data_IF_451845900702
#
_entry.id   IF_451845900702
#
_cell.length_a   1.000
_cell.length_b   1.000
_cell.length_c   1.000
_cell.angle_alpha   90.00
_cell.angle_beta   90.00
_cell.angle_gamma   90.00
#
_symmetry.space_group_name_H-M   'P 1'
#
loop_
_entity.id
_entity.type
_entity.pdbx_description
1 polymer ?
#
# COMPACT_ATOMS: atom_id res chain seq x y z
N UNK A 1 -0.17 14.01 13.13
CA UNK A 1 -1.12 15.09 12.68
C UNK A 1 -2.42 13.64 11.92
N UNK A 2 -2.44 13.15 11.28
CA UNK A 2 -3.47 12.53 10.96
C UNK A 2 -4.41 11.63 11.97
N UNK A 3 -3.86 10.93 12.83
CA UNK A 3 -4.52 10.21 13.81
C UNK A 3 -5.65 11.38 14.41
N UNK A 4 -5.06 12.13 14.69
CA UNK A 4 -5.78 13.20 16.25
C UNK A 4 -6.98 13.65 14.94
N UNK A 5 -6.12 14.54 13.75
CA UNK A 5 -7.46 14.60 12.82
C UNK A 5 -9.09 13.97 12.88
N UNK A 6 -8.45 12.71 12.77
CA UNK A 6 -9.12 11.83 12.47
C UNK A 6 -10.22 11.23 14.20
N UNK A 7 -9.72 11.55 15.35
CA UNK A 7 -10.12 11.26 16.11
C UNK A 7 -11.10 12.76 16.78
N UNK A 8 -10.45 13.93 16.21
CA UNK A 8 -11.50 15.03 16.41
C UNK A 8 -12.63 14.85 15.28
N UNK A 9 -12.24 14.78 14.10
CA UNK A 9 -13.34 14.10 12.95
C UNK A 9 -14.21 13.36 13.30
N UNK A 10 -14.27 12.09 13.99
CA UNK A 10 -15.03 11.34 14.32
C UNK A 10 -16.10 11.61 15.65
N UNK A 11 -15.13 11.97 16.66
CA UNK A 11 -16.26 12.79 17.60
C UNK A 11 -16.85 13.64 17.30
N UNK A 12 -16.50 14.69 16.40
CA UNK A 12 -17.58 15.83 15.85
C UNK A 12 -18.76 15.00 14.81
N UNK A 13 -18.23 14.40 14.24
CA UNK A 13 -19.42 13.26 13.31
C UNK A 13 -20.53 13.09 14.34
N UNK A 14 -19.42 11.93 15.72
CA UNK A 14 -20.84 11.92 16.59
C UNK A 14 -22.03 12.37 16.90
N UNK A 15 -20.70 13.71 17.45
CA UNK A 15 -21.84 14.51 18.39
C UNK A 15 -23.00 15.49 17.43
N UNK A 16 -22.59 15.34 16.08
CA UNK A 16 -23.70 16.14 14.88
C UNK A 16 -24.84 15.39 14.67
N UNK A 17 -24.39 13.84 14.51
CA UNK A 17 -25.52 12.56 14.27
C UNK A 17 -26.11 12.33 15.56
N UNK A 18 -25.89 12.32 17.22
CA UNK A 18 -26.37 12.64 18.06
C UNK A 18 -27.52 13.65 18.06
N UNK A 19 -27.00 15.03 18.04
CA UNK A 19 -27.99 15.96 18.04
C UNK A 19 -28.76 15.77 16.83
N UNK A 20 -28.75 15.18 15.77
CA UNK A 20 -29.55 15.27 14.52
C UNK A 20 -30.96 14.52 14.51
N UNK A 21 -30.63 12.76 15.03
CA UNK A 21 -30.98 11.58 15.05
C UNK A 21 -31.89 11.33 16.17
N UNK A 22 -31.29 12.04 17.06
CA UNK A 22 -31.85 11.78 18.73
C UNK A 22 -31.75 10.31 18.78
N UNK A 23 -30.91 9.72 18.66
CA UNK A 23 -31.09 8.20 18.89
C UNK A 23 -30.45 7.23 20.26
N UNK A 24 -30.45 6.85 20.96
CA UNK A 24 -30.13 6.34 22.57
C UNK A 24 -28.93 6.49 22.12
N UNK A 25 -28.42 7.32 23.47
CA UNK A 25 -26.69 7.28 23.73
C UNK A 25 -25.56 6.15 23.64
N UNK A 26 -26.25 5.08 23.47
CA UNK A 26 -25.93 3.96 23.36
C UNK A 26 -25.38 3.47 22.26
N UNK A 27 -26.29 3.81 21.07
CA UNK A 27 -26.16 3.83 19.54
C UNK A 27 -25.04 3.29 18.63
N UNK A 28 -24.19 4.80 18.87
CA UNK A 28 -23.13 4.67 17.90
C UNK A 28 -21.55 3.50 18.69
N UNK A 29 -22.21 3.21 19.92
CA UNK A 29 -21.02 2.09 20.02
C UNK A 29 -21.40 1.05 20.16
N UNK A 30 -22.89 0.48 19.85
CA UNK A 30 -23.35 -0.86 19.26
C UNK A 30 -23.41 -0.53 18.01
N UNK A 31 -23.18 -0.11 17.43
CA UNK A 31 -23.08 -0.43 16.00
C UNK A 31 -21.48 0.02 15.53
N UNK A 32 -20.45 0.50 16.39
CA UNK A 32 -19.17 0.17 16.12
C UNK A 32 -18.95 -1.20 16.38
N UNK A 33 -19.71 -1.69 17.80
CA UNK A 33 -19.00 -3.24 17.81
C UNK A 33 -19.81 -3.98 16.59
N UNK A 34 -21.08 -4.02 16.00
CA UNK A 34 -21.40 -4.23 15.13
C UNK A 34 -20.57 -4.62 14.13
N UNK A 35 -20.34 -3.19 13.14
CA UNK A 35 -19.37 -2.97 12.30
C UNK A 35 -18.21 -4.12 12.25
N UNK A 36 -17.44 -4.17 13.69
CA UNK A 36 -16.43 -4.96 14.07
C UNK A 36 -16.31 -6.27 14.75
N UNK A 37 -17.38 -6.84 14.52
CA UNK A 37 -18.25 -7.86 14.97
C UNK A 37 -17.89 -8.46 13.42
N UNK A 38 -18.17 -7.45 12.28
CA UNK A 38 -18.77 -7.86 11.17
C UNK A 38 -16.86 -7.73 9.93
N UNK A 39 -16.08 -6.97 10.33
CA UNK A 39 -15.18 -6.84 9.88
C UNK A 39 -14.07 -6.46 10.51
N UNK A 40 -13.97 -7.40 11.65
CA UNK A 40 -12.71 -6.61 12.74
C UNK A 40 -11.30 -7.75 12.24
N UNK A 41 -11.44 -9.08 11.24
CA UNK A 41 -10.64 -9.14 11.06
C UNK A 41 -9.75 -8.35 10.05
N UNK A 42 -10.68 -7.44 9.10
CA UNK A 42 -10.15 -6.63 8.14
C UNK A 42 -9.16 -5.40 8.64
N UNK A 43 -9.99 -4.88 9.98
CA UNK A 43 -9.69 -4.04 10.82
C UNK A 43 -7.84 -4.08 11.44
N UNK A 44 -7.75 -5.28 11.89
CA UNK A 44 -6.34 -5.65 12.16
C UNK A 44 -5.14 -6.24 11.62
N UNK A 45 -5.52 -6.20 10.03
CA UNK A 45 -5.17 -6.90 8.99
C UNK A 45 -3.92 -5.38 8.78
N UNK A 46 -3.91 -3.94 8.74
CA UNK A 46 -2.77 -3.45 8.74
C UNK A 46 -2.12 -3.71 9.50
N UNK A 47 -2.16 -3.70 10.90
CA UNK A 47 -1.35 -3.31 12.01
C UNK A 47 -0.73 -4.97 11.99
N UNK A 48 -0.97 -6.57 11.11
CA UNK A 48 -0.30 -7.35 10.92
C UNK A 48 0.25 -7.09 9.86
N UNK A 49 0.09 -6.11 8.48
CA UNK A 49 1.10 -6.56 7.79
C UNK A 49 2.26 -5.55 8.16
N UNK A 50 2.21 -4.67 8.77
CA UNK A 50 3.20 -3.99 9.59
C UNK A 50 4.01 -4.40 10.31
N UNK A 51 3.73 -5.24 11.02
CA UNK A 51 4.73 -6.36 11.94
C UNK A 51 5.38 -7.43 11.16
N UNK A 52 4.62 -8.02 10.25
CA UNK A 52 5.32 -8.90 9.32
C UNK A 52 6.60 -7.90 8.18
N UNK A 53 6.10 -6.64 7.90
CA UNK A 53 7.17 -5.83 7.14
C UNK A 53 8.45 -5.74 8.12
N UNK A 54 8.05 -5.58 9.63
CA UNK A 54 9.26 -5.55 10.41
C UNK A 54 9.99 -6.93 10.58
N UNK A 55 9.33 -7.89 10.71
CA UNK A 55 9.74 -9.33 10.60
C UNK A 55 10.81 -9.64 9.21
N UNK A 56 10.38 -9.05 8.15
CA UNK A 56 10.63 -8.94 6.93
C UNK A 56 12.28 -8.91 6.79
N UNK A 57 12.19 -7.92 7.53
CA UNK A 57 13.28 -6.13 7.71
C UNK A 57 14.63 -7.15 9.00
N UNK A 58 13.73 -7.80 10.04
CA UNK A 58 14.53 -8.98 11.03
C UNK A 58 15.22 -10.19 10.12
N UNK A 59 15.00 -10.50 9.20
CA UNK A 59 14.67 -11.31 8.49
C UNK A 59 16.08 -11.78 7.54
N UNK A 60 16.55 -10.35 7.28
CA UNK A 60 17.12 -9.87 6.25
C UNK A 60 16.77 -10.27 5.07
N UNK A 61 15.66 -10.37 4.48
CA UNK A 61 14.82 -10.38 3.06
C UNK A 61 15.26 -9.32 2.12
N UNK A 62 15.36 -8.43 2.88
CA UNK A 62 15.32 -7.21 1.36
C UNK A 62 17.09 -7.46 1.22
N UNK A 63 17.76 -8.10 1.79
CA UNK A 63 18.99 -8.36 1.20
C UNK A 63 19.65 -9.07 -0.10
N UNK A 64 18.69 -10.38 0.10
CA UNK A 64 18.58 -11.31 -1.02
C UNK A 64 17.68 -10.82 -1.66
N UNK A 65 16.82 -10.23 -1.81
CA UNK A 65 16.06 -9.63 -3.04
C UNK A 65 17.25 -8.74 -3.42
N UNK A 66 17.85 -8.00 -2.77
CA UNK A 66 18.48 -6.81 -3.16
C UNK A 66 19.53 -7.57 -4.00
N UNK A 67 20.61 -8.63 -3.90
CA UNK A 67 21.33 -9.45 -4.10
C UNK A 67 20.81 -9.42 -5.74
N UNK A 68 19.69 -10.00 -5.76
CA UNK A 68 19.37 -10.85 -7.25
C UNK A 68 18.91 -9.81 -8.21
N UNK A 69 18.86 -8.07 -7.44
CA UNK A 69 18.80 -6.94 -8.38
C UNK A 69 19.84 -6.62 -9.06
N UNK A 70 21.04 -6.65 -7.85
CA UNK A 70 22.36 -6.38 -8.73
C UNK A 70 22.43 -7.08 -9.88
N UNK A 71 22.72 -8.20 -9.68
CA UNK A 71 22.80 -9.57 -10.30
C UNK A 71 22.13 -9.47 -11.68
N UNK A 72 21.16 -9.33 -11.64
CA UNK A 72 20.22 -9.56 -13.13
C UNK A 72 19.85 -8.02 -13.56
N UNK A 73 20.04 -7.33 -13.04
CA UNK A 73 19.94 -6.12 -13.11
C UNK A 73 21.23 -5.14 -13.36
N UNK A 74 22.01 -5.03 -14.24
CA UNK A 74 23.51 -4.26 -14.44
C UNK A 74 22.98 -2.91 -15.03
N UNK A 75 23.90 -2.53 -14.16
CA UNK A 75 23.65 -0.65 -14.22
C UNK A 75 22.66 0.09 -13.46
N UNK A 76 21.83 -0.56 -12.44
CA UNK A 76 21.02 -0.03 -11.87
C UNK A 76 21.74 0.81 -10.31
N UNK A 77 23.01 0.95 -10.08
CA UNK A 77 23.92 1.26 -9.55
C UNK A 77 23.97 3.17 -10.80
N UNK A 78 23.70 2.90 -11.89
CA UNK A 78 25.00 3.88 -12.54
C UNK A 78 23.58 4.53 -12.90
N UNK A 79 22.25 4.40 -13.53
CA UNK A 79 20.55 4.37 -14.07
C UNK A 79 20.15 5.14 -13.43
N UNK A 80 19.83 6.24 -13.04
CA UNK A 80 18.32 6.96 -12.34
C UNK A 80 16.90 6.69 -12.64
N UNK A 81 16.76 6.34 -13.86
CA UNK A 81 15.70 5.69 -14.88
C UNK A 81 15.71 4.46 -14.75
N UNK A 82 16.71 3.63 -14.41
CA UNK A 82 16.60 2.15 -14.04
C UNK A 82 16.26 1.59 -12.80
N UNK A 83 16.87 2.61 -12.21
CA UNK A 83 17.00 2.24 -10.19
C UNK A 83 15.46 2.97 -9.71
N UNK A 84 14.60 3.88 -10.30
CA UNK A 84 13.36 3.92 -10.36
C UNK A 84 11.88 3.27 -10.74
N UNK A 85 12.75 2.98 -12.12
CA UNK A 85 11.71 2.05 -12.56
C UNK A 85 11.82 0.67 -11.91
N UNK A 86 12.58 -0.12 -11.38
CA UNK A 86 13.04 -1.31 -11.10
C UNK A 86 12.59 -1.42 -9.38
N UNK A 87 12.33 -0.18 -8.91
CA UNK A 87 11.93 0.36 -7.62
C UNK A 87 10.65 0.17 -7.16
N UNK A 88 9.72 1.09 -8.39
CA UNK A 88 8.34 1.13 -8.62
C UNK A 88 7.83 0.00 -9.12
N UNK A 89 8.65 -0.27 -10.22
CA UNK A 89 7.56 -1.76 -10.55
C UNK A 89 8.12 -3.12 -9.68
N UNK A 90 8.92 -3.06 -9.44
CA UNK A 90 9.21 -4.46 -8.36
C UNK A 90 8.70 -3.66 -6.68
N UNK A 91 7.96 -2.62 -6.23
CA UNK A 91 7.11 -2.23 -5.14
C UNK A 91 5.54 -2.80 -5.94
N UNK A 92 5.43 -2.46 -7.46
CA UNK A 92 3.94 -3.00 -7.08
C UNK A 92 3.82 -4.36 -7.55
N UNK A 93 4.96 -4.92 -8.18
CA UNK A 93 4.79 -6.42 -8.37
C UNK A 93 4.92 -7.61 -6.91
N UNK A 94 5.88 -6.89 -5.84
CA UNK A 94 5.65 -7.58 -4.72
C UNK A 94 4.76 -7.34 -4.07
N UNK A 95 3.85 -5.99 -3.98
CA UNK A 95 2.73 -6.02 -3.68
C UNK A 95 1.76 -6.80 -4.12
N UNK A 96 1.20 -7.40 -5.26
CA UNK A 96 1.14 -7.98 -5.74
C UNK A 96 0.61 -9.68 -5.18
N UNK A 97 2.43 -10.02 -5.15
CA UNK A 97 2.20 -11.22 -4.20
C UNK A 97 2.43 -11.37 -3.48
N UNK A 98 2.36 -10.02 -2.21
CA UNK A 98 1.77 -10.09 -1.01
C UNK A 98 0.80 -9.46 -0.94
N UNK A 99 -0.42 -9.07 -1.49
CA UNK A 99 -1.70 -8.37 -1.19
C UNK A 99 -1.19 -6.99 -1.15
N UNK A 100 -0.38 -6.24 -0.44
CA UNK A 100 -0.29 -5.87 0.60
C UNK A 100 1.03 -4.45 0.23
N UNK A 101 0.73 -3.39 0.06
CA UNK A 101 1.80 -2.19 -0.11
C UNK A 101 2.56 -1.93 1.18
N UNK A 102 1.83 -2.08 2.73
CA UNK A 102 2.59 -2.10 3.73
C UNK A 102 3.39 -3.19 3.80
N UNK A 103 3.57 -4.54 3.61
CA UNK A 103 4.09 -5.65 3.74
C UNK A 103 5.01 -5.21 2.54
N UNK A 104 4.92 -4.99 1.37
CA UNK A 104 6.06 -5.17 0.36
C UNK A 104 6.93 -3.70 0.46
N UNK A 105 6.65 -3.29 1.67
CA UNK A 105 7.64 -1.76 1.55
C UNK A 105 8.71 -2.02 2.08
N UNK A 106 8.59 -2.72 3.07
CA UNK A 106 9.89 -2.52 3.97
C UNK A 106 11.25 -3.92 3.23
N UNK A 107 10.78 -4.63 2.16
CA UNK A 107 11.37 -5.59 1.80
C UNK A 107 12.08 -4.80 0.71
N UNK A 108 11.11 -4.14 -0.38
CA UNK A 108 11.42 -3.56 -1.57
C UNK A 108 12.34 -2.41 -1.01
N UNK A 109 12.54 -1.62 -0.24
CA UNK A 109 13.13 -0.32 0.24
C UNK A 109 14.23 -0.94 0.68
N UNK A 110 14.05 -1.73 1.29
CA UNK A 110 15.96 -2.28 1.73
C UNK A 110 16.17 -3.32 0.79
N UNK A 111 15.98 -3.68 -0.37
CA UNK A 111 15.77 -4.16 -1.69
C UNK A 111 16.60 -3.32 -2.52
N UNK A 112 16.19 -2.30 -2.94
CA UNK A 112 16.16 -1.42 -3.83
C UNK A 112 16.23 0.08 -3.93
N UNK A 113 15.08 0.31 -2.70
CA UNK A 113 14.80 2.11 -2.45
C UNK A 113 16.04 2.44 -2.02
N UNK A 114 16.03 2.15 -0.64
CA UNK A 114 17.37 2.69 0.23
C UNK A 114 18.82 2.30 -0.36
N UNK A 115 19.35 1.10 -1.00
CA UNK A 115 20.59 0.86 -1.58
C UNK A 115 20.95 1.48 -2.91
N UNK A 116 20.33 1.89 -3.71
CA UNK A 116 20.14 2.55 -4.63
C UNK A 116 19.81 3.51 -5.61
N UNK A 117 18.40 3.85 -5.35
CA UNK A 117 17.63 5.27 -5.21
C UNK A 117 18.09 6.49 -4.12
N UNK A 118 18.21 5.96 -3.64
CA UNK A 118 18.62 7.09 -2.13
C UNK A 118 20.21 6.97 -1.92
N UNK A 119 20.79 5.80 -1.48
CA UNK A 119 22.20 5.81 -1.12
C UNK A 119 23.26 6.30 -2.54
N UNK A 120 23.40 4.67 -3.16
CA UNK A 120 23.79 4.97 -4.53
C UNK A 120 23.87 6.51 -5.91
N UNK A 121 22.60 6.72 -5.60
CA UNK A 121 22.20 7.90 -6.60
C UNK A 121 21.58 9.33 -6.26
N UNK A 122 21.52 9.49 -4.75
CA UNK A 122 21.15 10.61 -4.36
C UNK A 122 20.00 10.99 -4.12
N UNK A 123 18.82 10.20 -3.81
CA UNK A 123 17.83 10.94 -4.06
C UNK A 123 17.53 11.31 -2.49
N UNK A 124 16.15 12.17 -2.78
CA UNK A 124 15.56 12.00 -1.44
C UNK A 124 14.86 11.25 -0.62
N UNK A 125 15.25 10.35 0.74
CA UNK A 125 14.32 9.71 0.89
C UNK A 125 12.68 9.82 1.42
N UNK A 126 12.07 11.04 2.18
CA UNK A 126 10.94 11.15 2.09
C UNK A 126 10.41 10.65 0.74
N UNK A 127 10.66 11.67 -0.05
CA UNK A 127 10.09 11.70 -1.75
C UNK A 127 10.13 9.90 -2.32
N UNK A 128 11.53 9.55 -1.87
CA UNK A 128 11.19 8.02 -2.49
C UNK A 128 10.63 7.56 -1.79
N UNK A 129 10.43 7.43 -0.49
CA UNK A 129 9.60 6.45 0.30
C UNK A 129 8.12 6.90 0.20
N UNK A 130 7.76 8.09 -0.35
CA UNK A 130 6.13 8.22 -0.50
C UNK A 130 5.83 7.74 -1.67
N UNK A 131 6.49 8.39 -3.15
CA UNK A 131 6.27 7.80 -4.48
C UNK A 131 6.43 5.93 -4.45
N UNK A 132 7.42 5.05 -3.84
CA UNK A 132 7.35 4.08 -3.65
C UNK A 132 6.11 3.34 -2.97
N UNK A 133 5.70 4.34 -1.92
CA UNK A 133 4.20 3.51 -1.53
C UNK A 133 2.85 3.79 -2.27
N UNK A 134 3.20 5.03 -2.80
CA UNK A 134 1.66 5.14 -3.98
C UNK A 134 2.20 3.59 -4.89
N UNK A 135 3.48 3.58 -5.28
CA UNK A 135 3.64 2.40 -7.00
C UNK A 135 3.02 1.09 -6.20
N UNK A 136 3.16 0.84 -4.95
CA UNK A 136 3.01 -0.33 -4.06
C UNK A 136 1.30 -0.15 -4.13
N UNK A 137 0.63 0.79 -4.04
CA UNK A 137 -1.15 1.01 -3.67
C UNK A 137 -1.47 0.74 -5.17
N UNK A 138 -0.41 1.00 -5.89
CA UNK A 138 -1.25 0.43 -7.78
C UNK A 138 -0.90 -0.30 -8.06
N UNK A 139 0.10 -1.79 -7.00
CA UNK A 139 -0.04 -3.37 -7.37
C UNK A 139 -0.93 -3.76 -6.10
N UNK A 140 -1.75 -3.28 -5.22
CA UNK A 140 -2.79 -3.59 -4.69
C UNK A 140 -3.90 -3.57 -4.90
N UNK A 141 -4.31 -2.43 -5.87
CA UNK A 141 -5.72 -2.30 -6.92
C UNK A 141 -5.27 -3.88 -7.75
N UNK A 142 -4.06 -4.13 -8.33
CA UNK A 142 -4.41 -5.10 -9.68
C UNK A 142 -4.27 -6.78 -8.64
N UNK A 143 -4.59 -6.89 -7.29
CA UNK A 143 -4.19 -8.33 -6.50
C UNK A 143 -5.28 -8.79 -6.26
N UNK A 144 -6.17 -10.14 -6.74
CA UNK A 144 -7.22 -10.54 -5.70
C UNK A 144 -6.77 -10.91 -4.11
N UNK A 145 -5.84 -10.50 -3.89
CA UNK A 145 -5.10 -11.02 -2.23
C UNK A 145 -5.53 -9.67 -1.55
N UNK A 146 -5.81 -8.44 -2.15
CA UNK A 146 -5.45 -7.57 -1.34
C UNK A 146 -7.12 -7.26 -0.41
N UNK A 147 -7.02 -7.56 1.03
CA UNK A 147 -8.19 -7.88 1.74
C UNK A 147 -9.49 -7.18 1.92
N UNK A 148 -8.31 -5.36 1.94
CA UNK A 148 -9.07 -4.08 2.14
C UNK A 148 -10.09 -3.75 1.02
N UNK A 149 -9.58 -4.31 -0.13
CA UNK A 149 -9.48 -3.12 -1.48
C UNK A 149 -10.47 -3.85 -2.29
N UNK A 150 -10.50 -5.25 -2.40
CA UNK A 150 -10.41 -6.59 -3.32
C UNK A 150 -11.81 -7.55 -2.87
N UNK A 151 -10.94 -8.06 -1.68
CA UNK A 151 -11.98 -9.27 -1.20
C UNK A 151 -13.07 -8.73 -0.35
N UNK A 152 -12.92 -7.13 0.71
CA UNK A 152 -14.24 -7.36 1.42
C UNK A 152 -15.24 -6.79 0.77
N UNK A 153 -15.48 -5.61 -0.50
CA UNK A 153 -16.03 -4.96 -1.14
C UNK A 153 -16.89 -6.29 -2.03
N UNK A 154 -15.59 -7.31 -2.63
CA UNK A 154 -16.13 -8.38 -3.45
C UNK A 154 -17.23 -9.33 -2.83
N UNK A 155 -17.30 -9.46 -1.83
CA UNK A 155 -17.72 -10.32 -0.77
C UNK A 155 -19.03 -9.51 -0.03
N UNK A 156 -18.76 -8.32 0.00
CA UNK A 156 -20.22 -7.41 0.63
C UNK A 156 -21.36 -7.62 -0.57
N UNK A 157 -20.45 -7.08 -1.66
CA UNK A 157 -21.32 -7.00 -2.88
C UNK A 157 -21.79 -8.10 -3.75
N UNK A 158 -21.55 -9.44 -3.20
CA UNK A 158 -21.79 -10.85 -3.81
C UNK A 158 -22.03 -11.12 -5.11
N UNK A 159 -20.25 -10.44 -5.57
CA UNK A 159 -20.20 -10.25 -7.12
C UNK A 159 -20.03 -12.06 -7.59
N UNK A 160 -20.76 -12.41 -8.68
CA UNK A 160 -20.74 -13.83 -9.25
C UNK A 160 -19.27 -13.97 -9.05
N UNK A 161 -18.34 -13.32 -9.64
CA UNK A 161 -17.13 -13.54 -10.45
C UNK A 161 -15.70 -13.25 -8.59
N UNK A 162 -16.52 -13.31 -7.38
CA UNK A 162 -15.61 -12.61 -6.42
C UNK A 162 -14.35 -13.94 -6.09
N UNK A 163 -14.75 -15.23 -6.65
CA UNK A 163 -13.31 -16.17 -6.37
C UNK A 163 -12.51 -16.01 -7.63
N UNK A 164 -12.72 -15.45 -8.84
CA UNK A 164 -11.76 -15.33 -9.76
C UNK A 164 -10.98 -14.36 -9.52
N UNK A 165 -9.27 -14.58 -9.74
CA UNK A 165 -7.82 -14.26 -9.99
C UNK A 165 -8.65 -12.62 -10.25
N UNK A 166 -9.16 -12.47 -11.07
CA UNK A 166 -9.84 -11.06 -11.72
C UNK A 166 -11.22 -10.82 -11.55
N UNK A 167 -11.48 -10.67 -10.75
CA UNK A 167 -12.99 -10.26 -10.51
C UNK A 167 -13.14 -8.74 -11.07
N UNK A 168 -14.83 -8.87 -10.79
CA UNK A 168 -15.32 -7.53 -11.43
C UNK A 168 -14.52 -6.06 -10.65
N UNK A 169 -14.27 -6.09 -9.45
CA UNK A 169 -13.22 -4.68 -8.74
C UNK A 169 -11.98 -4.67 -9.59
N UNK A 170 -11.41 -5.86 -9.71
CA UNK A 170 -10.06 -5.95 -10.27
C UNK A 170 -10.13 -5.14 -11.72
N UNK A 171 -10.87 -5.88 -12.42
CA UNK A 171 -10.69 -5.23 -14.07
C UNK A 171 -11.09 -4.23 -14.19
N UNK A 172 -12.21 -3.74 -13.09
CA UNK A 172 -12.40 -1.84 -13.06
C UNK A 172 -11.24 -1.22 -12.68
N UNK A 173 -10.24 -1.34 -11.67
CA UNK A 173 -9.19 -0.96 -11.11
C UNK A 173 -7.74 -0.79 -12.65
N UNK A 174 -7.89 -2.02 -12.52
CA UNK A 174 -6.65 -2.15 -13.65
C UNK A 174 -6.44 -1.30 -14.63
N UNK A 175 -7.52 0.03 -14.89
CA UNK A 175 -7.16 1.14 -15.94
C UNK A 175 -6.44 2.09 -15.53
N UNK A 176 -6.87 1.86 -14.13
CA UNK A 176 -6.20 3.42 -13.58
C UNK A 176 -5.22 2.98 -12.62
N UNK A 177 -4.76 1.89 -12.09
CA UNK A 177 -3.56 1.30 -11.55
C UNK A 177 -2.55 1.69 -12.74
N UNK A 178 -2.47 0.70 -13.75
CA UNK A 178 -1.46 1.21 -14.95
C UNK A 178 -1.21 3.12 -14.85
N UNK A 179 -2.30 3.35 -15.43
CA UNK A 179 -1.36 4.79 -15.49
C UNK A 179 -0.67 5.38 -14.63
N UNK A 180 -1.36 5.13 -13.37
CA UNK A 180 -1.01 5.67 -12.25
C UNK A 180 0.47 5.13 -11.68
N UNK A 181 0.74 4.20 -12.07
CA UNK A 181 2.32 3.18 -11.85
C UNK A 181 3.44 3.91 -12.50
N UNK A 182 2.74 4.24 -13.87
CA UNK A 182 3.75 5.49 -14.80
C UNK A 182 3.92 6.11 -14.42
N UNK A 183 2.22 7.49 -13.70
CA UNK A 183 2.62 8.16 -13.67
C UNK A 183 3.96 8.48 -12.22
N UNK A 184 3.96 7.54 -11.44
CA UNK A 184 4.63 7.25 -9.84
C UNK A 184 6.19 6.69 -10.68
N UNK A 185 6.61 6.58 -11.51
CA UNK A 185 7.44 6.24 -12.06
C UNK A 185 8.32 7.95 -12.48
N UNK A 186 7.43 8.31 -13.50
CA UNK A 186 7.84 9.89 -14.20
C UNK A 186 7.91 10.82 -12.84
N UNK A 187 6.99 10.69 -11.89
CA UNK A 187 7.10 11.83 -10.60
C UNK A 187 8.39 11.43 -10.03
N UNK A 188 8.69 10.44 -9.61
CA UNK A 188 9.71 9.68 -9.25
C UNK A 188 11.02 9.76 -9.69
N UNK A 189 11.55 9.73 -10.61
CA UNK A 189 12.25 10.20 -11.91
C UNK A 189 12.65 12.01 -11.32
N UNK A 190 11.62 12.46 -11.60
CA UNK A 190 11.62 14.13 -11.67
C UNK A 190 12.38 14.35 -9.96
N UNK A 191 11.02 14.26 -9.26
CA UNK A 191 11.49 14.58 -7.92
C UNK A 191 11.89 14.41 -7.15
N UNK A 192 12.73 13.03 -6.85
CA UNK A 192 13.44 12.69 -6.35
C UNK A 192 14.67 12.90 -6.09
N UNK A 193 15.25 13.34 -7.25
CA UNK A 193 16.60 13.75 -7.28
C UNK A 193 16.85 14.93 -7.30
N UNK A 194 17.74 15.73 -6.12
CA UNK A 194 17.69 17.18 -6.25
C UNK A 194 18.48 17.64 -7.87
N UNK A 195 17.84 18.93 -8.62
CA UNK A 195 17.94 19.72 -9.55
C UNK A 195 19.94 19.85 -9.24
#
# INVERSE_FOLDING_TARGET
>A
ATLISLIIGTLVAVTVALLWFRPPLLAPVQEARRLLDAVGWAAILPQMLASLGAVFLAAGVGQQVGALFSEYIPGLEASRTLAVTAYCVGMAFFTIVMGNAFAAFPVMTAAVGLPFVVVALGGDPARVCAIGMLAGFCGTLMTPMAANFNVVPANLLELPDRKSPLNGVIRAQIPTAIPLLIINIVLMRLLAFPS
#
